data_IF_983026142429
#
_entry.id   IF_983026142429
#
_cell.length_a   1.000
_cell.length_b   1.000
_cell.length_c   1.000
_cell.angle_alpha   90.00
_cell.angle_beta   90.00
_cell.angle_gamma   90.00
#
_symmetry.space_group_name_H-M   'P 1'
#
loop_
_entity.id
_entity.type
_entity.pdbx_description
1 polymer ?
#
# COMPACT_ATOMS: atom_id res chain seq x y z
N UNK A 1 11.94 15.30 -1.04
CA UNK A 1 12.49 14.39 -2.21
C UNK A 1 13.59 13.87 -1.46
N UNK A 2 14.47 14.24 -1.19
CA UNK A 2 16.39 13.25 -0.43
C UNK A 2 16.22 12.84 0.39
N UNK A 3 15.44 12.83 0.89
CA UNK A 3 14.67 11.88 2.60
C UNK A 3 14.54 10.57 2.16
N UNK A 4 13.46 11.22 1.03
CA UNK A 4 12.82 9.20 0.83
C UNK A 4 13.60 8.20 -0.49
N UNK A 5 14.49 9.40 -1.32
CA UNK A 5 15.49 8.51 -2.11
C UNK A 5 16.29 8.00 -1.13
N UNK A 6 16.91 8.83 0.07
CA UNK A 6 17.64 8.09 1.03
C UNK A 6 17.51 7.03 1.89
N UNK A 7 16.01 6.77 2.02
CA UNK A 7 15.45 5.41 2.78
C UNK A 7 15.74 4.86 1.39
N UNK A 8 15.10 4.82 0.22
CA UNK A 8 15.42 3.65 -0.72
C UNK A 8 16.58 3.39 -1.08
N UNK A 9 17.90 4.64 -0.94
CA UNK A 9 19.45 4.30 -1.08
C UNK A 9 19.79 3.08 0.04
N UNK A 10 19.36 3.63 1.27
CA UNK A 10 19.79 2.29 2.27
C UNK A 10 19.21 1.02 2.54
N UNK A 11 18.13 1.15 2.03
CA UNK A 11 17.42 -0.09 1.23
C UNK A 11 18.11 -0.99 0.64
N UNK A 12 18.54 -0.86 -0.73
CA UNK A 12 19.07 -0.69 -1.76
C UNK A 12 20.59 -1.64 -1.22
N UNK A 13 21.02 -1.03 0.15
CA UNK A 13 22.07 -1.56 0.41
C UNK A 13 22.09 -2.57 1.45
N UNK A 14 20.93 -3.30 1.77
CA UNK A 14 20.43 -4.46 2.70
C UNK A 14 20.04 -5.56 1.65
N UNK A 15 20.73 -5.07 0.37
CA UNK A 15 20.80 -6.50 -0.41
C UNK A 15 22.36 -7.02 -0.86
N UNK A 16 22.64 -7.85 -0.76
CA UNK A 16 23.33 -8.63 -1.53
C UNK A 16 23.63 -8.33 -3.56
N UNK A 17 24.73 -8.84 -4.10
CA UNK A 17 24.78 -8.92 -5.53
C UNK A 17 23.87 -10.09 -5.94
N UNK A 18 23.27 -10.58 -5.39
CA UNK A 18 22.03 -11.50 -5.76
C UNK A 18 20.37 -11.20 -5.57
N UNK A 19 20.03 -9.98 -5.10
CA UNK A 19 19.56 -9.65 -4.37
C UNK A 19 18.70 -10.29 -3.22
N UNK A 20 19.24 -10.51 -2.12
CA UNK A 20 18.90 -11.23 -1.19
C UNK A 20 19.18 -10.71 0.03
N UNK A 21 18.55 -10.30 0.72
CA UNK A 21 18.15 -9.31 1.84
C UNK A 21 19.65 -9.72 2.95
N UNK A 22 19.97 -8.72 3.16
CA UNK A 22 21.65 -8.95 4.47
C UNK A 22 21.05 -9.22 6.13
N UNK A 23 19.92 -9.51 6.80
CA UNK A 23 20.15 -9.25 7.71
C UNK A 23 20.52 -8.71 8.80
N UNK A 24 20.67 -7.49 9.01
CA UNK A 24 21.49 -6.75 10.38
C UNK A 24 20.87 -7.38 11.73
N UNK A 25 21.78 -7.62 12.77
CA UNK A 25 21.53 -8.21 13.72
C UNK A 25 20.98 -6.64 14.78
N UNK A 26 21.35 -5.53 14.12
CA UNK A 26 20.41 -4.57 15.41
C UNK A 26 18.93 -4.78 14.81
N UNK A 27 18.61 -3.51 15.69
CA UNK A 27 16.75 -3.80 15.94
C UNK A 27 16.22 -3.88 14.56
N UNK A 28 15.70 -4.53 13.94
CA UNK A 28 15.06 -4.43 12.62
C UNK A 28 13.93 -3.44 12.53
N UNK A 29 14.49 -2.93 11.04
CA UNK A 29 13.45 -1.83 10.60
C UNK A 29 12.65 -2.26 9.51
N UNK A 30 11.25 -2.38 9.34
CA UNK A 30 10.76 -2.79 8.06
C UNK A 30 10.42 -1.40 7.59
N UNK A 31 10.92 -1.84 5.97
CA UNK A 31 10.65 -0.44 5.35
C UNK A 31 9.38 -0.77 4.45
N UNK A 32 7.95 0.11 4.66
CA UNK A 32 7.18 -0.29 3.78
C UNK A 32 6.19 1.11 2.81
N UNK A 33 5.92 1.09 1.67
CA UNK A 33 5.15 2.19 1.17
C UNK A 33 4.00 1.97 1.19
N UNK A 34 3.77 3.00 1.51
CA UNK A 34 1.82 2.96 1.69
C UNK A 34 0.68 3.84 1.26
N UNK A 35 -0.24 3.64 0.68
CA UNK A 35 -0.92 4.96 -0.17
C UNK A 35 -2.55 4.01 0.04
N UNK A 36 -3.56 4.84 -0.03
CA UNK A 36 -5.03 4.57 -0.33
C UNK A 36 -5.14 4.76 -2.00
N UNK A 37 -5.73 3.83 -2.18
CA UNK A 37 -7.07 3.85 -3.54
C UNK A 37 -8.45 4.12 -3.75
N UNK A 38 -8.76 4.65 -3.27
CA UNK A 38 -10.38 5.11 -3.04
C UNK A 38 -11.16 4.68 -4.39
N UNK A 39 -12.62 5.00 -4.26
CA UNK A 39 -13.17 4.98 -5.27
C UNK A 39 -13.36 3.54 -6.05
N UNK A 40 -12.93 2.27 -5.56
CA UNK A 40 -13.22 1.58 -6.52
C UNK A 40 -14.70 1.07 -6.79
N UNK A 41 -15.04 0.70 -7.69
CA UNK A 41 -16.41 0.31 -7.87
C UNK A 41 -16.54 -0.84 -8.42
N UNK A 42 -17.76 -1.30 -7.28
CA UNK A 42 -18.73 -2.77 -7.34
C UNK A 42 -19.31 -2.01 -8.36
N UNK A 43 -19.53 -2.89 -9.75
CA UNK A 43 -19.86 -3.06 -10.45
C UNK A 43 -20.85 -4.10 -11.40
N UNK A 44 -21.92 -4.45 -11.46
CA UNK A 44 -22.92 -5.25 -11.40
C UNK A 44 -23.28 -5.03 -13.05
N UNK A 45 -23.34 -6.27 -14.35
CA UNK A 45 -24.22 -6.93 -15.27
C UNK A 45 -25.50 -6.18 -15.25
N UNK A 46 -26.54 -5.83 -16.21
CA UNK A 46 -27.91 -5.28 -15.75
C UNK A 46 -28.52 -7.00 -15.98
N UNK A 47 -27.74 -8.13 -16.91
CA UNK A 47 -27.80 -8.81 -17.92
C UNK A 47 -27.19 -9.61 -18.03
N UNK A 48 -27.28 -11.29 -17.85
CA UNK A 48 -26.22 -12.27 -18.38
C UNK A 48 -25.19 -11.77 -19.48
N UNK A 49 -23.96 -12.16 -19.56
CA UNK A 49 -22.80 -12.18 -20.45
C UNK A 49 -23.34 -13.11 -21.63
N UNK A 50 -23.45 -12.79 -22.51
CA UNK A 50 -23.79 -13.85 -23.98
C UNK A 50 -22.37 -14.55 -24.55
N UNK A 51 -22.21 -16.09 -24.06
CA UNK A 51 -21.37 -16.91 -24.52
C UNK A 51 -21.18 -16.74 -26.10
N UNK A 52 -19.82 -17.09 -26.31
CA UNK A 52 -19.37 -17.54 -28.09
C UNK A 52 -20.42 -18.79 -28.12
N UNK A 53 -20.86 -18.08 -28.97
CA UNK A 53 -21.52 -19.39 -30.12
C UNK A 53 -20.72 -19.42 -31.29
N UNK A 54 -21.26 -20.63 -32.24
CA UNK A 54 -21.18 -20.62 -33.48
C UNK A 54 -20.87 -19.53 -34.73
N UNK A 55 -21.13 -18.81 -34.81
CA UNK A 55 -21.58 -17.36 -35.12
C UNK A 55 -20.48 -16.11 -34.81
N UNK A 56 -20.59 -16.51 -33.11
CA UNK A 56 -19.92 -15.15 -32.56
C UNK A 56 -19.15 -15.29 -31.76
N UNK A 57 -17.73 -15.47 -31.83
CA UNK A 57 -16.63 -15.77 -31.53
C UNK A 57 -16.17 -15.32 -30.02
N UNK A 58 -17.06 -13.84 -29.68
CA UNK A 58 -16.59 -13.42 -28.24
C UNK A 58 -17.87 -13.20 -27.77
N UNK A 59 -17.26 -13.03 -26.53
CA UNK A 59 -18.19 -12.56 -25.08
C UNK A 59 -18.71 -11.50 -25.36
N UNK A 60 -20.21 -11.23 -25.38
CA UNK A 60 -21.18 -9.90 -25.80
C UNK A 60 -21.49 -9.66 -23.98
N UNK A 61 -20.86 -7.96 -23.64
CA UNK A 61 -21.50 -7.89 -22.56
C UNK A 61 -22.17 -6.77 -22.67
N UNK A 62 -23.54 -6.99 -21.15
CA UNK A 62 -24.57 -5.64 -21.76
C UNK A 62 -23.66 -4.53 -21.59
N UNK A 63 -24.07 -3.48 -22.43
CA UNK A 63 -23.18 -2.57 -22.26
C UNK A 63 -23.78 -1.38 -20.67
N UNK A 64 -24.99 -1.77 -20.32
CA UNK A 64 -25.69 -1.05 -19.30
C UNK A 64 -24.98 -1.78 -18.47
N UNK A 65 -24.94 -1.26 -17.44
CA UNK A 65 -24.16 -1.68 -15.74
C UNK A 65 -25.07 -0.46 -14.43
N UNK A 66 -25.13 -1.85 -13.08
CA UNK A 66 -25.64 -1.13 -11.84
C UNK A 66 -24.58 -0.90 -11.23
N UNK A 67 -24.06 0.36 -10.93
CA UNK A 67 -23.82 0.00 -9.65
C UNK A 67 -24.02 0.10 -7.80
N UNK A 68 -22.96 -1.40 -7.52
CA UNK A 68 -23.59 -1.72 -6.35
C UNK A 68 -22.51 -0.63 -4.94
N UNK A 69 -21.82 0.15 -5.51
CA UNK A 69 -21.07 1.09 -4.29
C UNK A 69 -19.59 1.14 -4.55
N UNK A 70 -18.75 1.95 -3.71
CA UNK A 70 -17.38 1.98 -3.70
C UNK A 70 -16.93 1.34 -2.72
N UNK A 71 -15.37 0.89 -3.13
CA UNK A 71 -14.71 0.95 -1.70
C UNK A 71 -13.71 1.35 -1.72
N UNK A 72 -12.84 1.73 -0.58
CA UNK A 72 -11.73 1.67 -0.64
C UNK A 72 -10.77 0.67 -0.32
N UNK A 73 -9.22 0.81 -0.82
CA UNK A 73 -8.26 -0.23 -0.41
C UNK A 73 -7.64 0.80 0.24
N UNK A 74 -6.78 -0.06 1.41
CA UNK A 74 -5.41 0.83 2.05
C UNK A 74 -4.57 -0.36 2.12
N UNK A 75 -3.48 0.02 1.35
CA UNK A 75 -2.54 -1.38 1.33
C UNK A 75 -0.85 -0.54 1.04
N UNK A 76 -0.02 -1.58 1.86
CA UNK A 76 1.36 -0.86 1.67
C UNK A 76 2.22 -2.10 1.41
N UNK A 77 3.36 -2.16 0.52
CA UNK A 77 4.35 -3.06 0.30
C UNK A 77 5.26 -3.05 0.97
N UNK A 78 5.90 -4.06 1.93
CA UNK A 78 7.01 -4.37 2.39
C UNK A 78 8.06 -4.40 1.54
N UNK A 79 9.04 -3.56 1.31
CA UNK A 79 9.85 -3.00 0.20
C UNK A 79 11.13 -4.27 0.65
N UNK A 80 11.58 -4.61 1.44
CA UNK A 80 12.46 -5.62 2.11
C UNK A 80 11.76 -7.15 1.34
N UNK A 81 10.70 -7.17 1.36
CA UNK A 81 9.92 -8.52 0.98
C UNK A 81 9.03 -8.50 -0.10
N UNK A 82 8.29 -7.56 -0.58
CA UNK A 82 7.86 -7.70 -1.57
C UNK A 82 6.13 -7.64 -1.02
N UNK A 83 6.52 -8.06 -0.18
CA UNK A 83 4.87 -8.95 0.28
C UNK A 83 3.99 -7.38 0.57
N UNK A 84 2.36 -7.17 -0.05
CA UNK A 84 1.37 -6.33 -0.39
C UNK A 84 0.64 -7.04 1.08
N UNK A 85 -0.19 -5.70 1.45
CA UNK A 85 -0.68 -5.93 2.70
C UNK A 85 -1.74 -5.00 2.55
N UNK A 86 -2.91 -6.12 2.32
CA UNK A 86 -4.46 -5.25 1.83
C UNK A 86 -5.02 -4.79 3.21
N UNK A 87 -5.92 -3.61 3.40
CA UNK A 87 -7.25 -3.40 4.11
C UNK A 87 -8.43 -2.88 3.23
N UNK A 88 -9.38 -3.74 3.25
CA UNK A 88 -10.26 -3.03 2.14
C UNK A 88 -11.13 -2.40 2.77
N UNK A 89 -11.62 -1.88 3.23
CA UNK A 89 -12.86 -1.00 3.92
C UNK A 89 -13.88 -0.04 2.82
N UNK A 90 -14.75 0.27 3.02
CA UNK A 90 -15.95 1.36 2.71
C UNK A 90 -15.49 2.72 2.65
N UNK A 91 -14.47 3.24 3.47
CA UNK A 91 -14.13 4.58 3.81
C UNK A 91 -12.46 4.39 4.01
N UNK A 92 -12.03 5.65 4.24
CA UNK A 92 -10.68 5.92 3.84
C UNK A 92 -10.00 7.28 4.86
N UNK A 93 -10.78 6.79 6.27
CA UNK A 93 -10.85 8.13 7.57
C UNK A 93 -10.02 7.76 8.53
N UNK A 94 -9.37 8.60 9.25
CA UNK A 94 -8.19 8.12 10.19
C UNK A 94 -8.65 6.85 10.91
N UNK A 95 -9.88 6.62 11.16
CA UNK A 95 -10.74 5.33 11.85
C UNK A 95 -9.70 4.04 10.74
N UNK A 96 -9.89 3.89 9.83
CA UNK A 96 -9.43 2.72 8.78
C UNK A 96 -7.91 2.75 8.68
N UNK A 97 -7.45 3.73 8.68
CA UNK A 97 -5.87 4.38 8.85
C UNK A 97 -5.58 3.89 9.82
N UNK A 98 -6.38 4.31 11.13
CA UNK A 98 -5.81 3.52 12.55
C UNK A 98 -5.64 1.88 12.71
N UNK A 99 -7.21 1.32 11.68
CA UNK A 99 -7.24 0.14 11.65
C UNK A 99 -6.15 -0.66 10.77
N UNK A 100 -5.39 0.04 9.70
CA UNK A 100 -4.54 -0.36 9.25
C UNK A 100 -3.34 -0.32 9.74
N UNK A 101 -2.72 0.42 10.47
CA UNK A 101 -1.55 0.35 11.62
C UNK A 101 -1.65 -0.55 12.41
N UNK A 102 -3.13 -0.62 13.44
CA UNK A 102 -2.93 -1.99 14.24
C UNK A 102 -2.51 -3.61 13.60
N UNK A 103 -3.11 -3.83 11.78
CA UNK A 103 -2.86 -4.22 11.32
C UNK A 103 -1.52 -4.72 10.83
N UNK A 104 -0.72 -3.66 11.16
CA UNK A 104 1.05 -3.57 10.87
C UNK A 104 1.67 -3.60 12.35
N UNK A 105 1.46 -3.24 13.21
CA UNK A 105 1.61 -3.72 14.31
C UNK A 105 1.75 -5.17 14.71
N UNK A 106 0.41 -5.79 14.97
CA UNK A 106 0.20 -7.39 14.56
C UNK A 106 0.71 -8.35 13.96
N UNK A 107 1.39 -7.60 12.85
CA UNK A 107 2.32 -8.22 11.75
C UNK A 107 3.37 -8.65 11.90
N UNK A 108 4.34 -7.26 12.25
CA UNK A 108 5.85 -7.91 12.83
C UNK A 108 6.05 -7.96 13.57
N UNK A 109 6.91 -8.38 14.39
CA UNK A 109 7.65 -8.43 15.35
C UNK A 109 7.34 -7.35 16.31
N UNK A 110 7.06 -7.04 17.92
CA UNK A 110 6.75 -6.13 18.98
C UNK A 110 8.55 -5.34 19.28
N UNK A 111 9.59 -5.74 18.75
CA UNK A 111 10.47 -5.56 19.18
C UNK A 111 11.18 -4.30 18.27
N UNK A 112 10.79 -4.93 16.84
CA UNK A 112 11.22 -3.83 15.60
C UNK A 112 10.52 -2.80 15.65
N UNK A 113 10.89 -1.69 14.47
CA UNK A 113 10.46 -0.52 14.09
C UNK A 113 9.81 -0.91 12.79
N UNK A 114 8.82 0.08 12.63
CA UNK A 114 8.03 0.29 11.35
C UNK A 114 7.99 1.31 10.12
N UNK A 115 9.12 1.64 9.50
CA UNK A 115 8.90 3.04 8.64
C UNK A 115 8.05 3.19 7.63
N UNK A 116 7.53 3.68 7.54
CA UNK A 116 6.27 4.18 6.25
C UNK A 116 6.69 5.29 5.62
N UNK A 117 6.81 4.99 4.30
CA UNK A 117 6.84 5.82 3.31
C UNK A 117 5.50 6.19 3.16
N UNK A 118 4.91 7.86 2.94
CA UNK A 118 3.72 7.95 2.54
C UNK A 118 3.41 9.11 2.07
N UNK A 119 2.21 10.01 1.64
CA UNK A 119 2.07 11.37 1.55
C UNK A 119 1.30 11.76 2.54
N UNK A 120 1.10 13.20 2.18
CA UNK A 120 0.57 14.32 3.44
C UNK A 120 -1.24 14.57 3.67
N UNK A 121 -1.65 13.00 3.13
CA UNK A 121 -2.78 13.24 3.50
C UNK A 121 -3.63 13.31 5.22
N UNK A 122 -4.18 14.45 4.97
CA UNK A 122 -4.57 14.91 6.50
C UNK A 122 -4.99 13.98 7.73
N UNK A 123 -5.42 12.97 7.19
CA UNK A 123 -5.71 11.54 8.18
C UNK A 123 -4.71 10.67 8.63
N UNK A 124 -3.16 10.77 8.36
CA UNK A 124 -2.08 10.00 8.53
C UNK A 124 -1.58 11.06 9.67
N UNK A 125 -1.48 12.65 9.93
CA UNK A 125 -1.14 13.62 11.07
C UNK A 125 -3.02 13.90 12.00
N UNK A 126 -3.80 13.29 11.92
CA UNK A 126 -4.94 13.53 12.68
C UNK A 126 -4.75 13.31 14.03
N UNK A 127 -5.34 14.11 14.73
CA UNK A 127 -5.51 14.35 16.14
C UNK A 127 -5.71 12.61 16.88
N UNK A 128 -6.89 11.90 15.68
CA UNK A 128 -7.14 10.39 16.42
C UNK A 128 -5.84 9.27 16.46
N UNK A 129 -5.16 9.73 14.77
CA UNK A 129 -3.78 8.85 14.44
C UNK A 129 -2.81 9.44 15.46
N UNK A 130 -2.73 10.63 15.61
CA UNK A 130 -2.19 10.91 17.35
C UNK A 130 -1.63 9.63 18.46
N UNK A 131 -3.29 9.78 19.05
CA UNK A 131 -3.81 9.36 20.27
C UNK A 131 -3.26 7.81 20.22
N UNK A 132 -3.46 7.23 19.16
CA UNK A 132 -3.11 6.02 19.01
C UNK A 132 -1.91 6.10 18.73
N UNK A 133 -1.20 6.45 18.02
CA UNK A 133 0.44 6.32 17.65
C UNK A 133 1.39 6.76 19.57
N UNK A 134 0.47 7.29 20.25
CA UNK A 134 1.27 7.20 21.97
C UNK A 134 0.61 6.32 22.47
N UNK A 135 -0.24 5.64 21.95
CA UNK A 135 0.13 3.95 23.14
C UNK A 135 0.66 3.24 22.60
N UNK A 136 1.56 3.37 21.56
CA UNK A 136 2.57 2.20 20.33
C UNK A 136 3.76 3.54 20.39
N UNK A 137 4.70 3.70 21.16
CA UNK A 137 5.45 4.84 21.35
C UNK A 137 6.89 3.94 20.78
N UNK A 138 7.52 4.49 19.78
CA UNK A 138 8.77 4.16 19.01
C UNK A 138 8.53 3.32 17.92
N UNK A 139 6.96 2.86 17.71
CA UNK A 139 6.94 1.39 16.90
C UNK A 139 7.18 2.12 15.78
N UNK A 140 6.30 2.71 15.19
CA UNK A 140 6.07 3.44 13.71
C UNK A 140 6.95 4.90 13.18
N UNK A 141 7.53 4.91 12.40
CA UNK A 141 8.52 6.17 11.83
C UNK A 141 8.00 6.39 10.40
N UNK A 142 7.89 7.90 10.15
CA UNK A 142 7.22 8.46 9.06
C UNK A 142 7.97 9.15 8.14
N UNK A 143 8.19 8.74 7.07
CA UNK A 143 8.98 9.65 5.76
C UNK A 143 7.76 10.18 5.23
N UNK A 144 7.19 11.54 5.24
CA UNK A 144 6.66 11.92 4.19
C UNK A 144 7.10 12.21 2.64
N UNK A 145 6.80 11.98 1.70
CA UNK A 145 6.46 11.89 0.46
C UNK A 145 6.71 13.86 0.41
N UNK A 146 7.35 14.84 -0.29
CA UNK A 146 6.93 16.18 -0.96
C UNK A 146 5.54 15.84 -1.58
N UNK A 147 4.87 17.43 -1.60
CA UNK A 147 3.69 17.78 -2.04
C UNK A 147 4.05 17.66 -3.50
N UNK A 148 3.28 17.22 -4.48
CA UNK A 148 3.20 16.94 -6.15
C UNK A 148 4.46 15.44 -6.47
N UNK A 149 4.62 14.85 -4.90
CA UNK A 149 5.87 13.99 -5.10
C UNK A 149 5.42 12.34 -5.16
N UNK A 150 3.88 12.28 -5.66
CA UNK A 150 3.22 10.91 -5.38
C UNK A 150 4.28 9.58 -6.30
N UNK A 151 4.91 10.23 -7.25
CA UNK A 151 5.55 9.02 -7.82
C UNK A 151 6.78 8.32 -7.08
N UNK A 152 7.11 9.33 -5.76
CA UNK A 152 8.34 8.88 -5.19
C UNK A 152 7.91 7.80 -3.99
N UNK A 153 6.61 6.84 -4.33
CA UNK A 153 5.61 6.26 -3.49
C UNK A 153 5.61 5.30 -4.46
N UNK A 154 6.53 3.75 -3.82
CA UNK A 154 6.09 2.91 -4.94
C UNK A 154 4.66 2.15 -4.92
N UNK A 155 4.00 2.00 -3.87
CA UNK A 155 2.85 1.19 -4.02
C UNK A 155 1.77 2.02 -5.13
N UNK A 156 2.30 3.09 -5.69
CA UNK A 156 1.58 3.78 -6.45
C UNK A 156 1.68 2.90 -8.10
N UNK A 157 3.01 2.41 -8.44
CA UNK A 157 3.37 1.18 -9.41
C UNK A 157 2.32 0.22 -9.15
N UNK A 158 2.16 -0.09 -7.86
CA UNK A 158 1.50 -1.62 -7.64
C UNK A 158 -0.37 -1.37 -7.75
N UNK A 159 -0.61 -0.58 -7.34
CA UNK A 159 -1.65 0.38 -7.55
C UNK A 159 -2.04 0.08 -9.13
N UNK A 160 -1.52 0.73 -9.93
CA UNK A 160 -1.25 0.70 -11.73
C UNK A 160 -1.50 -0.50 -11.99
N UNK A 161 -0.80 -1.67 -11.15
CA UNK A 161 -0.44 -2.92 -11.74
C UNK A 161 -2.24 -4.03 -11.38
N UNK A 162 -2.62 -3.77 -10.13
CA UNK A 162 -3.74 -4.03 -9.84
C UNK A 162 -4.98 -3.41 -10.59
N UNK A 163 -5.21 -2.06 -10.92
CA UNK A 163 -6.04 -1.87 -11.75
C UNK A 163 -6.18 -2.49 -12.72
N UNK A 164 -4.64 -2.76 -13.74
CA UNK A 164 -4.61 -3.41 -15.04
C UNK A 164 -4.97 -5.32 -14.98
N UNK A 165 -4.59 -6.11 -14.06
CA UNK A 165 -4.93 -6.79 -14.27
C UNK A 165 -5.96 -7.52 -13.52
N UNK A 166 -6.99 -6.81 -12.21
CA UNK A 166 -7.85 -7.24 -11.70
C UNK A 166 -8.80 -6.23 -11.86
N UNK A 167 -8.86 -5.24 -11.47
CA UNK A 167 -9.91 -3.84 -11.28
C UNK A 167 -10.66 -3.88 -12.87
N UNK A 168 -9.66 -3.44 -13.95
CA UNK A 168 -10.20 -2.99 -15.10
C UNK A 168 -11.05 -4.10 -15.49
N UNK A 169 -12.46 -3.56 -15.78
CA UNK A 169 -13.69 -4.43 -16.06
C UNK A 169 -14.21 -5.12 -15.74
N UNK A 170 -13.75 -5.44 -14.31
CA UNK A 170 -14.43 -6.14 -13.19
C UNK A 170 -16.44 -5.98 -13.28
N UNK A 171 -17.12 -7.11 -12.91
CA UNK A 171 -18.07 -7.35 -12.63
C UNK A 171 -18.73 -7.81 -11.26
N UNK A 172 -19.07 -7.87 -10.56
CA UNK A 172 -19.34 -8.36 -9.27
C UNK A 172 -20.88 -8.29 -9.02
N UNK A 173 -21.44 -9.20 -8.46
CA UNK A 173 -23.02 -9.28 -7.90
C UNK A 173 -23.47 -8.44 -6.89
N UNK A 174 -22.02 -8.04 -5.85
CA UNK A 174 -21.84 -7.38 -4.74
C UNK A 174 -20.58 -6.55 -4.02
N UNK A 175 -20.46 -5.77 -3.46
CA UNK A 175 -18.88 -4.90 -3.02
C UNK A 175 -18.54 -6.26 -2.05
N UNK A 176 -19.32 -7.51 -1.55
CA UNK A 176 -18.58 -8.12 -0.48
C UNK A 176 -17.95 -8.94 -1.90
N UNK A 177 -18.32 -9.36 -2.85
CA UNK A 177 -17.46 -10.62 -3.92
C UNK A 177 -16.77 -9.36 -4.15
N UNK A 178 -16.21 -8.27 -4.69
CA UNK A 178 -15.25 -7.23 -4.86
C UNK A 178 -14.21 -7.32 -3.99
N UNK A 179 -14.93 -7.27 -2.58
CA UNK A 179 -13.75 -7.04 -1.11
C UNK A 179 -12.94 -8.67 -1.43
N UNK A 180 -13.64 -9.99 -1.81
CA UNK A 180 -13.30 -10.63 -1.68
C UNK A 180 -12.28 -11.16 -3.09
N UNK A 181 -12.35 -10.68 -3.84
CA UNK A 181 -11.76 -10.99 -5.47
C UNK A 181 -10.22 -10.13 -4.74
N UNK A 182 -10.36 -9.09 -4.13
CA UNK A 182 -9.15 -7.73 -3.97
C UNK A 182 -8.32 -9.11 -2.96
N UNK A 183 -8.88 -9.46 -1.64
CA UNK A 183 -8.37 -10.10 -0.84
C UNK A 183 -7.40 -11.13 -1.57
N UNK A 184 -8.60 -12.18 -2.58
CA UNK A 184 -7.66 -13.33 -3.05
C UNK A 184 -6.22 -12.81 -4.28
N UNK A 185 -6.85 -11.83 -4.60
CA UNK A 185 -5.75 -11.24 -5.94
C UNK A 185 -4.14 -10.84 -5.10
N UNK A 186 -4.47 -10.31 -3.97
CA UNK A 186 -2.95 -10.32 -2.69
C UNK A 186 -2.71 -11.34 -2.09
N UNK A 187 -3.69 -12.54 -1.90
CA UNK A 187 -3.10 -13.71 -1.73
C UNK A 187 -2.41 -14.11 -2.59
N UNK A 188 -2.60 -14.31 -4.05
CA UNK A 188 -2.01 -14.85 -5.26
C UNK A 188 -0.99 -14.41 -5.68
N UNK A 189 -0.92 -12.63 -5.40
CA UNK A 189 0.73 -12.05 -5.49
C UNK A 189 1.69 -12.38 -4.35
N UNK A 190 1.14 -12.72 -3.02
CA UNK A 190 1.58 -12.80 -1.51
C UNK A 190 2.54 -14.28 -2.02
N UNK A 191 2.05 -15.72 -3.15
CA UNK A 191 2.89 -16.54 -2.92
C UNK A 191 3.91 -16.78 -3.36
N UNK A 192 4.84 -15.75 -4.28
CA UNK A 192 5.40 -15.05 -4.96
C UNK A 192 6.25 -14.15 -5.12
N UNK A 193 6.57 -13.42 -3.60
CA UNK A 193 6.39 -11.72 -3.80
C UNK A 193 7.46 -11.03 -4.85
N UNK A 194 7.09 -10.33 -4.90
CA UNK A 194 8.41 -9.34 -5.40
C UNK A 194 9.18 -8.40 -5.11
N UNK A 195 10.35 -8.20 -4.96
CA UNK A 195 10.55 -6.76 -4.42
C UNK A 195 11.01 -5.82 -5.10
N UNK A 196 10.42 -5.14 -4.83
CA UNK A 196 10.16 -3.90 -5.63
C UNK A 196 11.48 -3.00 -5.83
N UNK A 197 12.40 -2.75 -6.31
CA UNK A 197 13.89 -1.87 -6.25
C UNK A 197 12.96 -0.60 -7.51
N UNK A 198 14.17 0.44 -6.87
CA UNK A 198 13.70 2.13 -6.98
C UNK A 198 14.37 1.80 -8.83
N UNK A 199 13.75 2.51 -9.70
CA UNK A 199 13.97 2.32 -10.72
C UNK A 199 15.19 3.54 -11.36
N UNK A 200 15.55 4.92 -10.66
CA UNK A 200 16.25 5.56 -11.12
C UNK A 200 17.57 5.86 -10.30
N UNK A 201 18.76 6.54 -10.88
CA UNK A 201 19.93 6.36 -10.04
C UNK A 201 19.57 6.58 -9.09
N UNK A 202 20.55 6.68 -8.02
CA UNK A 202 20.86 7.07 -6.57
C UNK A 202 22.44 7.61 -5.89
N UNK A 203 23.07 7.45 -7.23
CA UNK A 203 24.33 7.43 -6.70
C UNK A 203 24.94 8.69 -6.37
N UNK A 204 23.84 9.86 -6.23
CA UNK A 204 24.36 11.05 -5.43
C UNK A 204 24.02 11.04 -4.33
N UNK A 205 23.26 10.38 -3.70
CA UNK A 205 22.47 10.36 -2.58
C UNK A 205 23.50 9.61 -1.34
N UNK A 206 23.89 10.51 -0.27
CA UNK A 206 24.87 10.37 0.51
C UNK A 206 24.30 9.37 1.75
N UNK A 207 24.35 8.26 1.98
CA UNK A 207 24.10 7.39 2.92
C UNK A 207 24.51 7.34 4.15
N UNK A 208 25.58 8.06 4.44
CA UNK A 208 26.46 8.59 5.54
C UNK A 208 25.14 9.47 6.70
N UNK A 209 24.19 10.35 5.90
CA UNK A 209 23.17 11.21 6.02
C UNK A 209 22.09 10.80 6.90
N UNK A 210 21.69 11.22 7.91
CA UNK A 210 20.77 10.16 8.60
C UNK A 210 18.72 10.74 8.06
N UNK A 211 17.90 9.38 8.09
CA UNK A 211 17.15 9.69 7.60
C UNK A 211 16.04 10.70 8.92
N UNK A 212 15.66 11.81 8.14
CA UNK A 212 14.61 12.67 9.31
C UNK A 212 13.17 11.85 9.04
N UNK A 213 12.43 11.19 10.29
CA UNK A 213 11.67 10.82 10.46
C UNK A 213 10.40 11.45 11.45
N UNK A 214 9.42 11.24 11.18
CA UNK A 214 8.53 11.92 12.38
C UNK A 214 7.74 11.02 13.05
N UNK A 215 7.50 10.60 13.91
CA UNK A 215 6.43 9.72 15.09
C UNK A 215 5.66 10.66 15.23
N UNK A 216 5.00 11.63 14.90
CA UNK A 216 3.48 12.11 15.22
C UNK A 216 3.36 12.32 17.11
N UNK A 217 3.96 13.12 17.67
CA UNK A 217 3.90 12.87 18.99
C UNK A 217 2.37 13.53 18.86
N UNK A 218 2.26 13.78 20.37
CA UNK A 218 0.36 14.31 20.28
C UNK A 218 1.30 15.52 20.84
N UNK A 219 0.39 16.94 20.02
CA UNK A 219 0.32 17.73 20.40
C UNK A 219 -0.17 18.15 21.71
N UNK A 220 1.14 18.76 22.37
CA UNK A 220 0.30 19.73 24.05
C UNK A 220 -0.28 20.73 23.50
N UNK A 221 -1.30 20.27 24.21
CA UNK A 221 -2.33 21.43 24.12
C UNK A 221 -2.16 22.59 24.79
N UNK A 222 -1.55 23.71 24.00
CA UNK A 222 -1.41 25.16 24.50
C UNK A 222 -2.26 26.01 25.23
#
# INVERSE_FOLDING_TARGET
MHNVLLVYKQLEMQFDESGKLIISEDTPIHVLSYDEKPGIQAIATTSDDLMPDEKHSTINRDYEYKRLGTLSLLAAIDLQTGEAIPLVRDKHSSMEYIEFLKLLDDKYPKGDKIRIVLDNLKVHTSEATRKYLATVPGRFEFVFTPKHGSWLNMVEGFFSKLTRQMLRGIRVKSKEELTNRIYRYFAEINEEPIVFHWKYNLDDIDVSEEIIVDTLPVKKSS
#
